data_IF_268163172432
#
_entry.id   IF_268163172432
#
_cell.length_a   1.000
_cell.length_b   1.000
_cell.length_c   1.000
_cell.angle_alpha   90.00
_cell.angle_beta   90.00
_cell.angle_gamma   90.00
#
_symmetry.space_group_name_H-M   'P 1'
#
loop_
_entity.id
_entity.type
_entity.pdbx_description
1 polymer ?
#
# COMPACT_ATOMS: atom_id res chain seq x y z
N UNK A 1 44.20 26.74 61.25
CA UNK A 1 43.10 26.45 61.37
C UNK A 1 43.10 26.16 59.57
N UNK A 2 43.03 25.48 59.27
CA UNK A 2 42.55 25.02 57.99
C UNK A 2 41.33 24.68 57.46
N UNK A 3 40.64 25.57 56.64
CA UNK A 3 39.48 25.11 56.28
C UNK A 3 39.45 24.86 54.83
N UNK A 4 38.84 22.92 54.96
CA UNK A 4 38.92 22.43 53.90
C UNK A 4 37.97 22.46 52.87
N UNK A 5 37.17 23.09 51.72
CA UNK A 5 36.19 23.32 51.10
C UNK A 5 35.85 22.27 50.19
N UNK A 6 34.83 21.55 50.43
CA UNK A 6 33.73 20.02 49.59
C UNK A 6 33.30 20.81 48.74
N UNK A 7 33.83 20.74 47.08
CA UNK A 7 33.55 21.15 46.08
C UNK A 7 32.63 19.61 46.01
N UNK A 8 31.32 20.08 45.78
CA UNK A 8 29.91 18.71 45.55
C UNK A 8 29.98 19.17 43.96
N UNK A 9 30.19 17.77 43.46
CA UNK A 9 29.77 17.50 41.81
C UNK A 9 28.51 17.21 41.71
N UNK A 10 27.56 17.99 40.87
CA UNK A 10 26.46 17.77 40.75
C UNK A 10 25.96 17.07 39.37
N UNK A 11 25.87 15.72 39.30
CA UNK A 11 25.90 14.67 38.17
C UNK A 11 24.49 15.72 37.95
N UNK A 12 24.02 15.91 36.54
CA UNK A 12 22.81 16.22 35.95
C UNK A 12 23.03 14.45 34.97
N UNK A 13 21.89 14.14 35.92
CA UNK A 13 21.21 12.82 34.88
C UNK A 13 20.44 13.20 33.99
N UNK A 14 21.10 13.43 32.20
CA UNK A 14 20.08 13.28 31.65
C UNK A 14 19.04 12.02 30.95
N UNK A 15 18.10 12.46 31.26
CA UNK A 15 17.06 11.22 30.40
C UNK A 15 17.19 11.47 29.16
N UNK A 16 17.23 9.75 28.64
CA UNK A 16 17.11 9.95 27.20
C UNK A 16 15.53 10.36 26.47
N UNK A 17 15.63 11.18 25.74
CA UNK A 17 14.35 11.90 24.96
C UNK A 17 13.54 10.41 24.01
N UNK A 18 12.83 9.90 24.02
CA UNK A 18 12.08 9.31 23.04
C UNK A 18 12.15 9.89 22.30
N UNK A 19 12.27 9.46 20.75
CA UNK A 19 11.94 10.06 19.63
C UNK A 19 10.20 10.65 19.89
N UNK A 20 9.62 11.65 19.26
CA UNK A 20 8.78 12.11 19.25
C UNK A 20 8.05 10.77 18.16
N UNK A 21 7.44 9.98 18.28
CA UNK A 21 6.17 9.48 17.26
C UNK A 21 5.40 10.74 16.71
N UNK A 22 5.47 11.53 15.69
CA UNK A 22 4.88 12.39 15.30
C UNK A 22 3.23 11.56 14.33
N UNK A 23 2.92 12.08 15.20
CA UNK A 23 1.25 11.28 14.58
C UNK A 23 0.93 11.77 13.09
N UNK A 24 1.14 10.84 12.31
CA UNK A 24 0.58 10.93 10.97
C UNK A 24 -0.74 11.25 10.66
N UNK A 25 -0.48 12.41 11.01
CA UNK A 25 -2.27 12.99 10.83
C UNK A 25 -3.27 12.88 10.42
N UNK A 26 -2.91 12.73 9.14
CA UNK A 26 -3.46 12.74 7.88
C UNK A 26 -3.42 11.52 7.26
N UNK A 27 -2.67 10.38 7.33
CA UNK A 27 -2.27 9.63 6.55
C UNK A 27 -3.87 8.50 6.16
N UNK A 28 -4.04 8.62 4.84
CA UNK A 28 -5.14 7.98 4.47
C UNK A 28 -4.90 7.16 2.82
N UNK A 29 -3.40 7.02 2.20
CA UNK A 29 -3.68 6.64 1.54
C UNK A 29 -1.89 5.62 1.54
N UNK A 30 -1.71 4.79 1.37
CA UNK A 30 -0.17 4.02 1.13
C UNK A 30 -0.37 2.59 0.74
N UNK A 31 1.11 2.14 -0.17
CA UNK A 31 0.85 1.01 -0.80
C UNK A 31 1.58 -0.08 0.62
N UNK A 32 1.16 -1.06 0.87
CA UNK A 32 1.81 -2.51 2.17
C UNK A 32 3.34 -2.23 1.85
N UNK A 33 3.93 -1.83 3.23
CA UNK A 33 5.31 -2.50 3.19
C UNK A 33 5.62 -3.85 3.08
N UNK A 34 5.10 -4.47 3.17
CA UNK A 34 5.06 -5.86 3.31
C UNK A 34 3.90 -6.85 2.57
N UNK A 35 3.58 -7.48 2.21
CA UNK A 35 2.66 -8.54 1.81
C UNK A 35 2.25 -9.09 3.03
N UNK A 36 1.05 -10.37 2.67
CA UNK A 36 0.99 -11.46 3.77
C UNK A 36 1.81 -12.61 4.02
N UNK A 37 2.93 -12.86 2.58
CA UNK A 37 4.26 -13.92 1.98
C UNK A 37 3.70 -15.03 1.46
N UNK A 38 2.10 -14.95 1.02
CA UNK A 38 1.50 -16.03 0.36
C UNK A 38 1.57 -15.63 -1.70
N UNK A 39 1.66 -14.02 -1.47
CA UNK A 39 1.63 -13.69 -3.23
C UNK A 39 0.43 -12.89 -3.44
N UNK A 40 -0.65 -13.39 -3.67
CA UNK A 40 -1.94 -13.01 -4.34
C UNK A 40 -2.97 -13.52 -3.27
N UNK A 41 -2.58 -14.75 -2.49
CA UNK A 41 -3.31 -15.33 -1.36
C UNK A 41 -3.16 -14.45 -0.40
N UNK A 42 -4.60 -13.47 -0.65
CA UNK A 42 -4.47 -12.51 0.67
C UNK A 42 -5.69 -12.78 1.77
N UNK A 43 -6.05 -13.95 1.53
CA UNK A 43 -7.39 -14.33 2.26
C UNK A 43 -8.75 -13.67 1.76
N UNK A 44 -8.72 -13.14 0.47
CA UNK A 44 -9.68 -12.84 0.08
C UNK A 44 -9.78 -11.27 0.34
N UNK A 45 -10.65 -10.07 0.34
CA UNK A 45 -11.11 -8.90 0.08
C UNK A 45 -10.75 -8.75 1.31
N UNK A 46 -11.29 -9.28 2.57
CA UNK A 46 -11.71 -9.28 3.78
C UNK A 46 -9.90 -9.37 4.78
N UNK A 47 -9.34 -10.53 4.20
CA UNK A 47 -7.61 -10.46 4.73
C UNK A 47 -7.45 -9.52 4.14
N UNK A 48 -7.21 -8.70 3.18
CA UNK A 48 -6.66 -7.83 2.72
C UNK A 48 -6.92 -6.61 3.48
N UNK A 49 -8.23 -6.15 3.97
CA UNK A 49 -8.74 -4.98 4.41
C UNK A 49 -8.19 -5.14 5.83
N UNK A 50 -8.19 -6.54 6.80
CA UNK A 50 -7.64 -6.58 7.74
C UNK A 50 -6.03 -6.12 8.12
N UNK A 51 -5.22 -6.73 7.17
CA UNK A 51 -3.54 -6.37 6.80
C UNK A 51 -3.60 -5.01 6.63
N UNK A 52 -4.37 -4.39 5.82
CA UNK A 52 -4.05 -2.73 5.59
C UNK A 52 -4.61 -2.38 6.83
N UNK A 53 -5.47 -2.65 7.55
CA UNK A 53 -5.99 -2.18 8.66
C UNK A 53 -4.88 -2.32 10.22
N UNK A 54 -4.18 -3.67 10.20
CA UNK A 54 -3.13 -3.31 10.56
C UNK A 54 -1.79 -2.75 10.29
N UNK A 55 -1.81 -2.76 9.12
CA UNK A 55 -0.24 -1.80 8.56
C UNK A 55 -0.30 -0.15 9.55
N UNK A 56 -1.92 0.18 8.70
CA UNK A 56 -2.17 1.63 9.07
C UNK A 56 -2.15 1.66 10.85
N UNK A 57 -2.46 0.40 11.80
CA UNK A 57 -3.00 0.71 13.22
C UNK A 57 -0.79 0.89 13.75
N UNK A 58 0.05 0.18 13.04
CA UNK A 58 1.21 0.40 13.43
C UNK A 58 2.02 1.44 13.19
N UNK A 59 1.49 2.04 12.18
CA UNK A 59 1.73 3.88 12.16
C UNK A 59 1.03 4.59 12.31
N UNK A 60 -0.09 4.38 13.71
CA UNK A 60 -0.62 5.49 13.92
C UNK A 60 -1.63 5.60 13.49
N UNK A 61 -2.50 5.29 12.45
CA UNK A 61 -3.25 5.58 11.59
C UNK A 61 -4.08 4.68 12.19
N UNK A 62 -4.68 4.00 12.97
CA UNK A 62 -5.71 2.48 12.70
C UNK A 62 -6.91 2.90 13.70
N UNK A 63 -7.14 4.56 13.63
CA UNK A 63 -8.63 5.04 14.07
C UNK A 63 -9.71 5.01 13.17
N UNK A 64 -9.12 4.83 11.20
CA UNK A 64 -9.44 4.81 9.95
C UNK A 64 -10.35 3.72 9.87
N UNK A 65 -11.20 3.18 9.01
CA UNK A 65 -11.63 1.89 8.28
C UNK A 65 -10.68 2.28 7.35
N UNK A 66 -9.60 1.03 7.24
CA UNK A 66 -9.42 0.72 6.06
C UNK A 66 -9.38 -0.10 5.01
N UNK A 67 -9.71 -0.36 3.87
CA UNK A 67 -9.49 -0.97 2.33
C UNK A 67 -8.67 -0.97 1.54
N UNK A 68 -8.31 -2.01 1.21
CA UNK A 68 -7.14 -2.60 0.16
C UNK A 68 -7.97 -1.48 -1.29
N UNK A 69 -7.53 -1.44 -2.09
CA UNK A 69 -8.03 -1.27 -3.75
C UNK A 69 -7.81 -2.23 -4.44
N UNK A 70 -8.88 -3.31 -4.29
CA UNK A 70 -9.09 -4.75 -5.09
C UNK A 70 -10.42 -4.94 -5.02
N UNK A 71 -10.40 -5.26 -6.93
CA UNK A 71 -11.76 -5.84 -7.43
C UNK A 71 -11.70 -7.27 -7.09
N UNK A 72 -13.19 -7.82 -7.05
CA UNK A 72 -13.24 -8.86 -7.15
C UNK A 72 -14.58 -9.52 -7.82
N UNK A 73 -14.45 -10.80 -9.03
CA UNK A 73 -15.73 -11.11 -9.22
C UNK A 73 -16.61 -11.75 -8.32
N UNK A 74 -18.27 -12.17 -9.03
CA UNK A 74 -19.28 -12.11 -8.79
C UNK A 74 -18.72 -13.87 -8.16
N UNK A 75 -18.64 -14.17 -7.18
CA UNK A 75 -18.91 -15.56 -6.02
C UNK A 75 -19.64 -16.17 -5.41
N UNK A 76 -19.82 -17.23 -5.34
CA UNK A 76 -20.66 -17.93 -3.91
C UNK A 76 -22.24 -17.13 -3.58
N UNK A 77 -22.87 -16.47 -4.54
CA UNK A 77 -23.81 -15.86 -4.10
C UNK A 77 -23.63 -13.75 -4.08
N UNK A 78 -22.28 -13.89 -3.92
CA UNK A 78 -21.93 -12.22 -3.60
C UNK A 78 -21.69 -11.44 -4.82
N UNK A 79 -21.97 -10.80 -5.22
CA UNK A 79 -22.34 -9.92 -6.65
C UNK A 79 -20.50 -9.02 -6.57
N UNK A 80 -20.44 -9.01 -7.96
CA UNK A 80 -18.62 -8.84 -8.45
C UNK A 80 -18.55 -6.93 -7.06
N UNK A 81 -16.92 -7.36 -7.34
CA UNK A 81 -17.25 -5.63 -6.18
C UNK A 81 -15.54 -4.85 -7.05
N UNK A 82 -16.04 -3.69 -7.38
CA UNK A 82 -15.16 -3.18 -7.96
C UNK A 82 -14.05 -2.18 -6.82
N UNK A 83 -12.83 -2.02 -7.17
CA UNK A 83 -11.58 -1.46 -6.08
C UNK A 83 -12.08 -0.03 -6.16
N UNK A 84 -12.83 0.94 -7.22
CA UNK A 84 -13.03 1.97 -6.90
C UNK A 84 -14.04 2.18 -6.18
N UNK A 85 -15.35 1.49 -5.72
CA UNK A 85 -16.56 1.76 -4.93
C UNK A 85 -15.80 1.24 -3.44
N UNK A 86 -14.86 0.91 -2.83
CA UNK A 86 -14.44 0.43 -1.79
C UNK A 86 -13.70 0.98 -1.01
N UNK A 87 -13.29 2.49 -2.07
CA UNK A 87 -12.23 3.33 -1.11
C UNK A 87 -12.96 4.31 -0.51
N UNK A 88 -13.93 5.22 -0.60
CA UNK A 88 -14.72 5.85 -0.03
C UNK A 88 -14.58 7.10 -1.16
N UNK A 89 -14.53 8.25 -0.49
CA UNK A 89 -14.52 9.34 -1.42
C UNK A 89 -13.46 10.44 -1.61
N UNK A 90 -12.79 10.52 -0.80
CA UNK A 90 -11.20 10.87 -0.73
C UNK A 90 -11.57 12.36 0.48
N UNK A 91 -10.41 13.36 0.44
CA UNK A 91 -9.05 13.14 -0.35
C UNK A 91 -8.31 12.28 0.05
N UNK A 92 -7.24 12.14 -0.45
CA UNK A 92 -6.46 10.96 -0.33
C UNK A 92 -4.77 11.39 0.11
N UNK A 93 -4.20 11.21 1.42
CA UNK A 93 -2.88 11.72 1.52
C UNK A 93 -1.50 10.57 1.84
N UNK A 94 -0.77 10.87 1.71
CA UNK A 94 0.35 9.36 2.02
C UNK A 94 0.78 9.90 3.49
N UNK A 95 2.01 8.92 3.84
CA UNK A 95 2.43 9.47 4.94
C UNK A 95 2.98 10.82 5.53
N UNK A 96 3.69 11.38 4.05
CA UNK A 96 4.48 12.57 3.87
C UNK A 96 3.28 13.60 4.11
N UNK A 97 1.53 13.72 4.22
CA UNK A 97 0.86 14.68 4.30
C UNK A 97 0.58 15.32 2.73
N UNK A 98 1.23 14.52 1.34
CA UNK A 98 1.30 14.87 0.23
C UNK A 98 -0.21 14.09 -0.21
N UNK A 99 -1.18 15.22 -0.77
CA UNK A 99 -2.25 14.56 -1.00
C UNK A 99 -2.03 14.17 -2.45
N UNK A 100 -2.37 12.70 -2.81
CA UNK A 100 -2.68 11.70 -3.70
C UNK A 100 -3.54 12.08 -4.73
N UNK A 101 -4.68 11.97 -4.18
CA UNK A 101 -5.90 12.55 -5.04
C UNK A 101 -6.59 13.18 -4.51
N UNK A 102 -7.58 14.14 -4.73
CA UNK A 102 -8.55 14.50 -4.06
C UNK A 102 -10.40 13.61 -3.91
N UNK A 103 -10.51 12.96 -4.90
CA UNK A 103 -11.57 12.38 -4.81
C UNK A 103 -11.29 11.06 -5.70
N UNK A 104 -12.47 10.31 -6.15
CA UNK A 104 -12.03 9.03 -7.27
C UNK A 104 -12.16 9.49 -8.47
N UNK A 105 -12.69 10.18 -8.77
CA UNK A 105 -12.37 10.80 -10.16
C UNK A 105 -11.03 11.18 -10.78
N UNK A 106 -10.59 12.10 -9.48
CA UNK A 106 -9.55 12.54 -9.41
C UNK A 106 -8.24 11.51 -10.03
N UNK A 107 -8.35 10.15 -8.75
CA UNK A 107 -7.46 9.13 -8.50
C UNK A 107 -6.91 8.39 -9.98
N UNK A 108 -8.48 8.70 -10.40
CA UNK A 108 -8.03 7.99 -12.03
C UNK A 108 -8.00 8.30 -13.01
N UNK A 109 -8.28 9.59 -13.14
CA UNK A 109 -7.39 10.72 -13.95
C UNK A 109 -5.99 10.77 -14.27
N UNK A 110 -5.10 11.53 -15.14
CA UNK A 110 -4.06 12.15 -14.84
C UNK A 110 -3.35 13.03 -13.99
N UNK A 111 -4.28 13.47 -13.38
CA UNK A 111 -4.16 14.77 -12.49
C UNK A 111 -3.31 14.21 -11.60
N UNK A 112 -3.97 13.02 -10.40
CA UNK A 112 -3.50 12.41 -9.23
C UNK A 112 -1.79 12.43 -9.23
N UNK A 113 -1.34 12.59 -7.99
CA UNK A 113 -0.09 12.61 -7.61
C UNK A 113 0.67 11.31 -7.41
N UNK A 114 0.45 10.04 -7.70
CA UNK A 114 1.00 8.74 -7.38
C UNK A 114 2.02 8.52 -8.21
N UNK A 115 3.08 8.61 -7.97
CA UNK A 115 4.47 8.06 -8.49
C UNK A 115 4.86 7.63 -7.59
N UNK A 116 6.89 7.43 -8.13
CA UNK A 116 7.61 6.52 -7.11
C UNK A 116 7.52 7.17 -5.80
N UNK A 117 7.71 9.06 -5.87
CA UNK A 117 8.28 10.11 -5.00
C UNK A 117 6.73 9.98 -3.71
N UNK A 118 5.55 9.62 -4.32
CA UNK A 118 4.54 10.05 -3.54
C UNK A 118 3.84 8.77 -3.07
N UNK A 119 3.92 7.24 -3.74
CA UNK A 119 3.52 6.21 -3.25
C UNK A 119 4.58 5.48 -2.60
N UNK A 120 4.09 6.19 -0.91
CA UNK A 120 4.72 5.87 -0.18
C UNK A 120 4.30 4.85 0.83
N UNK A 121 4.97 4.15 1.59
CA UNK A 121 4.30 2.75 2.67
C UNK A 121 3.61 3.67 3.51
N UNK A 122 3.38 2.66 5.05
CA UNK A 122 2.53 3.55 5.85
C UNK A 122 3.72 4.32 6.94
N UNK A 123 4.92 3.61 6.69
CA UNK A 123 5.63 4.32 7.46
C UNK A 123 6.71 5.58 6.71
N UNK A 124 5.75 5.64 5.52
CA UNK A 124 6.34 6.86 4.53
C UNK A 124 8.16 6.28 3.71
N UNK A 125 8.11 5.19 3.73
CA UNK A 125 9.17 4.64 2.91
C UNK A 125 8.97 4.72 1.52
N UNK A 126 9.53 4.58 0.62
CA UNK A 126 9.71 4.46 -0.89
C UNK A 126 9.94 3.28 -1.11
N UNK A 127 8.84 2.46 -1.81
CA UNK A 127 8.88 1.12 -2.23
C UNK A 127 9.71 1.25 -3.59
N UNK A 128 10.68 0.44 -3.96
CA UNK A 128 11.74 -0.07 -4.20
C UNK A 128 10.47 -0.06 -6.04
N UNK A 129 11.31 0.71 -7.09
CA UNK A 129 10.59 0.90 -8.42
C UNK A 129 11.31 0.02 -9.80
N UNK A 130 11.10 0.17 -10.88
CA UNK A 130 11.77 -0.07 -12.28
C UNK A 130 13.10 0.60 -11.78
N UNK A 131 14.03 -0.36 -11.66
CA UNK A 131 15.69 0.19 -12.32
C UNK A 131 16.10 0.02 -10.42
N UNK A 132 14.84 -0.45 -9.58
CA UNK A 132 15.86 -1.04 -7.91
C UNK A 132 16.01 -2.69 -8.34
N UNK A 133 16.89 -2.84 -7.63
CA UNK A 133 16.86 -4.31 -6.70
C UNK A 133 16.62 -4.88 -5.22
N UNK A 134 15.78 -5.28 -5.23
CA UNK A 134 14.74 -6.14 -6.19
C UNK A 134 13.85 -4.71 -6.75
N UNK A 135 13.15 -5.18 -7.76
CA UNK A 135 12.38 -4.62 -8.41
C UNK A 135 11.18 -5.19 -7.78
N UNK A 136 10.16 -3.73 -7.59
CA UNK A 136 8.76 -4.36 -6.52
C UNK A 136 7.75 -3.62 -6.92
N UNK A 137 7.73 -3.20 -8.38
CA UNK A 137 6.84 -1.97 -8.90
C UNK A 137 5.47 -2.28 -9.02
N UNK A 138 5.25 -3.61 -9.45
CA UNK A 138 3.77 -4.00 -9.57
C UNK A 138 3.13 -4.63 -8.21
N UNK A 139 2.29 -3.71 -8.43
CA UNK A 139 0.85 -4.01 -7.55
C UNK A 139 -0.26 -4.45 -7.51
N UNK A 140 -0.58 -5.23 -6.73
CA UNK A 140 -2.00 -6.41 -6.78
C UNK A 140 -3.20 -5.25 -7.22
N UNK A 141 -4.08 -5.21 -8.13
CA UNK A 141 -5.47 -4.31 -7.54
C UNK A 141 -6.52 -5.31 -8.46
N UNK A 142 -5.99 -6.06 -9.29
CA UNK A 142 -7.19 -6.46 -10.39
C UNK A 142 -8.44 -6.04 -10.91
N UNK A 143 -7.86 -4.66 -11.23
CA UNK A 143 -9.01 -3.66 -11.84
C UNK A 143 -8.70 -3.39 -13.28
N UNK A 144 -9.42 -2.68 -14.29
CA UNK A 144 -9.76 -2.52 -15.61
C UNK A 144 -9.08 -1.06 -15.35
N UNK A 145 -8.81 -0.39 -16.40
CA UNK A 145 -7.84 1.00 -16.15
C UNK A 145 -9.23 2.14 -15.65
N UNK A 146 -10.40 2.60 -15.57
CA UNK A 146 -11.67 2.85 -15.19
C UNK A 146 -12.33 2.20 -13.83
N UNK A 147 -11.20 1.31 -13.01
CA UNK A 147 -11.24 1.19 -11.83
C UNK A 147 -11.93 0.06 -11.11
N UNK A 148 -12.94 -0.63 -12.65
CA UNK A 148 -14.17 -2.00 -12.60
C UNK A 148 -13.14 -3.12 -12.30
N UNK A 149 -13.78 -4.13 -12.02
CA UNK A 149 -13.44 -5.51 -12.01
C UNK A 149 -12.59 -5.97 -13.14
N UNK A 150 -11.51 -6.42 -13.56
CA UNK A 150 -11.17 -6.69 -14.46
C UNK A 150 -11.07 -8.53 -14.79
N UNK A 151 -11.68 -8.91 -13.62
CA UNK A 151 -11.66 -10.46 -13.68
C UNK A 151 -10.49 -11.45 -13.71
N UNK A 152 -9.35 -10.94 -13.50
CA UNK A 152 -7.89 -11.63 -13.43
C UNK A 152 -7.92 -10.83 -11.75
N UNK A 153 -8.03 -11.64 -11.05
CA UNK A 153 -8.03 -11.51 -9.36
C UNK A 153 -7.03 -12.63 -8.31
N UNK A 154 -7.00 -13.45 -8.86
CA UNK A 154 -6.19 -14.80 -8.66
C UNK A 154 -7.22 -15.43 -7.97
N UNK A 155 -8.26 -15.79 -8.02
CA UNK A 155 -9.32 -16.28 -7.58
C UNK A 155 -9.89 -15.59 -6.04
N UNK A 156 -10.35 -14.43 -6.38
CA UNK A 156 -10.79 -13.29 -5.34
C UNK A 156 -9.80 -13.59 -4.21
N UNK A 157 -8.67 -13.26 -4.62
CA UNK A 157 -7.53 -13.23 -3.58
C UNK A 157 -7.44 -14.42 -2.71
N UNK A 158 -7.48 -15.40 -2.95
CA UNK A 158 -7.45 -16.98 -2.47
C UNK A 158 -6.57 -17.85 -3.23
N UNK A 159 -5.77 -17.51 -3.97
CA UNK A 159 -4.94 -18.05 -4.98
C UNK A 159 -3.18 -17.92 -4.71
N UNK A 160 -2.67 -18.62 -4.77
CA UNK A 160 -0.93 -18.62 -4.71
C UNK A 160 -1.10 -19.40 -6.21
N UNK A 161 -1.42 -20.12 -6.69
CA UNK A 161 -1.14 -21.06 -7.81
C UNK A 161 -0.56 -20.19 -9.41
N UNK A 162 -0.16 -21.19 -9.69
CA UNK A 162 0.51 -20.35 -11.21
C UNK A 162 -0.24 -20.57 -12.58
N UNK A 163 -1.41 -21.09 -12.60
CA UNK A 163 -2.35 -20.86 -13.53
C UNK A 163 -3.73 -19.92 -13.81
N UNK A 164 -3.66 -19.08 -12.63
CA UNK A 164 -4.34 -18.03 -12.78
C UNK A 164 -3.58 -16.63 -12.67
N UNK A 165 -4.22 -15.43 -12.90
CA UNK A 165 -3.19 -14.08 -12.79
C UNK A 165 -4.09 -13.05 -11.96
N UNK A 166 -3.53 -12.34 -11.35
CA UNK A 166 -4.34 -10.80 -11.10
C UNK A 166 -3.73 -9.42 -11.86
N UNK A 167 -5.03 -8.55 -12.08
CA UNK A 167 -4.36 -7.39 -12.92
C UNK A 167 -3.39 -6.52 -11.83
N UNK A 168 -1.89 -6.06 -12.29
CA UNK A 168 -0.89 -5.62 -11.33
C UNK A 168 -1.05 -3.97 -12.35
N UNK A 169 -0.92 -3.17 -11.29
CA UNK A 169 -0.33 -1.78 -11.97
C UNK A 169 1.32 -1.47 -11.41
N UNK A 170 1.80 -0.25 -12.12
CA UNK A 170 3.02 0.16 -11.87
C UNK A 170 3.19 1.36 -11.21
N UNK A 171 3.23 1.54 -9.63
CA UNK A 171 3.13 2.37 -8.70
C UNK A 171 4.18 3.34 -9.15
N UNK A 172 5.22 3.61 -9.65
CA UNK A 172 6.12 4.30 -10.38
C UNK A 172 5.85 4.70 -11.48
N UNK A 173 4.46 4.28 -12.57
CA UNK A 173 4.20 4.72 -13.53
C UNK A 173 5.56 4.69 -14.68
N UNK A 174 5.98 3.33 -14.75
CA UNK A 174 7.16 2.91 -15.56
C UNK A 174 7.11 1.28 -15.53
N UNK A 175 7.42 1.06 -16.74
CA UNK A 175 7.18 -0.44 -17.49
C UNK A 175 7.04 -1.05 -18.65
N UNK A 176 6.32 -1.95 -18.71
CA UNK A 176 5.81 -2.56 -20.33
C UNK A 176 4.56 -2.79 -20.18
N UNK A 177 3.91 -3.75 -20.38
CA UNK A 177 2.68 -4.02 -20.86
C UNK A 177 1.76 -3.20 -21.77
N UNK A 178 0.29 -3.67 -21.44
CA UNK A 178 -0.62 -2.61 -22.22
C UNK A 178 -1.09 -1.35 -21.60
N UNK A 179 -0.67 -0.97 -20.87
CA UNK A 179 -0.85 0.46 -20.14
C UNK A 179 0.38 0.36 -19.04
N UNK A 180 1.63 0.88 -19.94
CA UNK A 180 2.63 0.95 -19.25
C UNK A 180 3.20 2.08 -17.76
N UNK A 181 2.57 2.82 -17.74
CA UNK A 181 2.17 4.09 -17.40
C UNK A 181 0.91 3.94 -15.98
N UNK A 182 0.35 2.90 -16.39
CA UNK A 182 -1.45 2.93 -15.41
C UNK A 182 -0.76 2.51 -13.74
N UNK A 183 -1.06 3.11 -12.71
CA UNK A 183 -0.96 2.99 -11.19
C UNK A 183 -1.37 1.34 -10.95
N UNK A 184 -2.95 1.29 -11.84
CA UNK A 184 -3.72 -0.21 -11.33
C UNK A 184 -4.13 -0.77 -12.17
N UNK A 185 -3.51 -0.69 -13.43
CA UNK A 185 -4.11 -1.31 -14.58
C UNK A 185 -2.84 -1.99 -15.73
N UNK A 186 -1.70 -2.01 -15.64
CA UNK A 186 -0.37 -1.93 -16.18
C UNK A 186 -0.71 -3.43 -17.18
N UNK A 187 -0.98 -4.56 -16.71
CA UNK A 187 -0.87 -5.77 -17.01
C UNK A 187 -1.52 -7.09 -16.62
N UNK A 188 -1.50 -7.92 -16.76
CA UNK A 188 -1.72 -9.38 -15.47
C UNK A 188 -0.38 -9.87 -14.94
N UNK A 189 -0.49 -10.22 -14.02
CA UNK A 189 1.10 -11.25 -13.39
C UNK A 189 0.99 -12.50 -14.50
N UNK A 190 2.09 -13.22 -14.20
CA UNK A 190 2.30 -14.33 -14.46
C UNK A 190 2.03 -15.45 -13.71
N UNK A 191 1.10 -15.35 -12.79
CA UNK A 191 0.87 -16.30 -11.64
C UNK A 191 0.48 -15.25 -10.72
N UNK A 192 -0.12 -16.39 -9.64
CA UNK A 192 -0.62 -16.15 -8.25
C UNK A 192 0.76 -16.13 -7.04
N UNK A 193 1.32 -16.84 -7.07
CA UNK A 193 2.41 -16.95 -6.11
C UNK A 193 3.30 -15.98 -5.88
N UNK A 194 4.28 -16.07 -5.21
CA UNK A 194 5.34 -14.83 -5.20
C UNK A 194 6.52 -15.47 -6.13
N UNK A 195 6.40 -16.53 -6.52
CA UNK A 195 8.12 -16.76 -7.69
C UNK A 195 7.08 -16.76 -8.73
N UNK A 196 5.36 -16.43 -9.02
CA UNK A 196 5.12 -15.63 -10.21
C UNK A 196 5.26 -14.53 -10.73
N UNK A 197 5.21 -13.73 -9.32
CA UNK A 197 4.81 -12.32 -8.72
C UNK A 197 6.37 -11.90 -9.42
N UNK A 198 7.50 -12.06 -8.90
CA UNK A 198 8.92 -11.48 -8.65
C UNK A 198 9.61 -11.44 -9.95
N UNK A 199 9.54 -12.34 -11.16
CA UNK A 199 10.04 -12.23 -12.07
C UNK A 199 9.63 -10.38 -12.90
N UNK A 200 8.36 -10.24 -13.00
CA UNK A 200 7.82 -8.64 -13.30
C UNK A 200 7.83 -7.90 -12.29
N UNK A 201 7.96 -7.98 -11.24
CA UNK A 201 8.61 -7.09 -10.20
C UNK A 201 6.96 -6.72 -9.21
N UNK A 202 6.50 -7.70 -9.22
CA UNK A 202 5.36 -7.84 -7.80
C UNK A 202 6.09 -8.79 -6.44
N UNK A 203 5.59 -8.20 -5.40
CA UNK A 203 5.85 -8.94 -4.14
C UNK A 203 4.68 -8.95 -3.35
N UNK A 204 3.36 -9.27 -4.19
CA UNK A 204 2.16 -9.35 -3.28
C UNK A 204 1.92 -8.11 -2.30
N UNK A 205 2.35 -6.67 -3.25
CA UNK A 205 1.81 -5.46 -2.22
C UNK A 205 0.57 -5.00 -3.07
N UNK A 206 -0.25 -4.29 -2.20
CA UNK A 206 -1.10 -3.79 -2.69
C UNK A 206 -1.49 -2.25 -1.70
N UNK A 207 -2.39 -1.41 -2.59
CA UNK A 207 -2.77 0.05 -1.89
C UNK A 207 -3.71 -0.49 -1.11
N UNK A 208 -3.67 0.44 0.53
CA UNK A 208 -4.99 0.40 0.95
C UNK A 208 -4.87 2.15 1.28
N UNK A 209 -6.46 2.55 1.44
CA UNK A 209 -7.34 3.21 1.58
C UNK A 209 -8.11 3.67 2.88
N UNK A 210 -7.95 4.90 3.54
CA UNK A 210 -9.28 5.39 4.39
C UNK A 210 -10.31 5.74 3.85
N UNK A 211 -11.11 4.36 3.57
CA UNK A 211 -12.53 4.59 3.13
C UNK A 211 -13.57 5.69 4.16
N UNK A 212 -13.23 5.81 5.57
CA UNK A 212 -13.74 6.85 6.31
C UNK A 212 -12.76 7.27 7.43
#
# INVERSE_FOLDING_TARGET
MKRIAVLGLAMALMAPSAPAVTAQGNLSFFITSVGPGKGADLGGLAGADAHCSALAKSAGAGNREWRAYLSATAANGQPAVNAKDRIGAGPWFNAKGVQVAANVADLHSDSNKLSKENSLTEKGDVVKGRGDTPNQHDILTGTNLDGTGSGATCNNWTSSAGDSSATVGHFDRQGGGANPTSWHSAHPSKGCGLEHLRPTGGEGYFYCFAAK
#
